data_IF_490817838757
#
_entry.id   IF_490817838757
#
_cell.length_a   1.000
_cell.length_b   1.000
_cell.length_c   1.000
_cell.angle_alpha   90.00
_cell.angle_beta   90.00
_cell.angle_gamma   90.00
#
_symmetry.space_group_name_H-M   'P 1'
#
loop_
_entity.id
_entity.type
_entity.pdbx_description
1 polymer ?
#
# COMPACT_ATOMS: atom_id res chain seq x y z
N UNK A 1 9.04 4.66 -2.96
CA UNK A 1 8.13 5.35 -2.30
C UNK A 1 6.86 6.13 -2.85
N UNK A 2 6.63 5.67 -3.74
CA UNK A 2 5.06 6.05 -4.27
C UNK A 2 4.50 4.97 -4.28
N UNK A 3 3.23 4.38 -3.87
CA UNK A 3 1.71 3.61 -3.69
C UNK A 3 1.17 4.93 -4.53
N UNK A 4 0.21 3.88 -5.67
CA UNK A 4 -0.87 4.22 -6.10
C UNK A 4 -2.05 3.31 -5.77
N UNK A 5 -1.94 2.45 -5.05
CA UNK A 5 -3.14 1.73 -4.69
C UNK A 5 -4.01 2.73 -3.62
N UNK A 6 -5.59 1.98 -3.72
CA UNK A 6 -6.40 2.91 -2.34
C UNK A 6 -5.76 2.37 -0.92
N UNK A 7 -6.02 3.86 -0.45
CA UNK A 7 -5.72 3.87 0.72
C UNK A 7 -4.39 3.36 1.35
N UNK A 8 -3.42 3.69 0.49
CA UNK A 8 -1.87 3.25 0.42
C UNK A 8 -1.34 4.14 1.27
N UNK A 9 -0.28 3.60 2.29
CA UNK A 9 0.36 4.61 3.51
C UNK A 9 1.01 5.88 2.90
N UNK A 10 1.35 7.18 3.12
CA UNK A 10 1.64 8.12 2.63
C UNK A 10 3.08 8.04 3.43
N UNK A 11 4.18 7.71 2.55
CA UNK A 11 5.36 7.79 2.56
C UNK A 11 6.29 8.79 3.03
N UNK A 12 5.98 9.98 2.86
CA UNK A 12 6.61 11.31 3.10
C UNK A 12 6.51 11.33 4.81
N UNK A 13 5.09 11.38 5.39
CA UNK A 13 5.02 10.76 6.40
C UNK A 13 6.02 9.82 7.75
N UNK A 14 5.56 8.55 6.73
CA UNK A 14 6.06 7.16 7.59
C UNK A 14 7.91 7.36 7.31
N UNK A 15 8.61 8.32 6.34
CA UNK A 15 10.57 8.19 6.15
C UNK A 15 10.36 9.85 7.11
N UNK A 16 9.76 10.48 7.60
CA UNK A 16 9.78 11.67 7.89
C UNK A 16 11.06 11.15 9.27
N UNK A 17 12.12 12.12 8.86
CA UNK A 17 13.32 11.86 10.48
C UNK A 17 14.21 10.87 10.47
N UNK A 18 13.74 9.85 9.16
CA UNK A 18 14.79 8.69 8.68
C UNK A 18 16.16 9.11 7.80
N UNK A 19 16.46 9.85 7.52
CA UNK A 19 17.41 10.57 6.41
C UNK A 19 18.88 9.72 6.67
N UNK A 20 19.11 9.56 8.09
CA UNK A 20 20.31 9.27 8.37
C UNK A 20 20.55 7.57 7.90
N UNK A 21 18.92 7.13 8.59
CA UNK A 21 19.24 5.44 8.16
C UNK A 21 19.20 5.24 7.06
N UNK A 22 18.62 6.47 6.04
CA UNK A 22 18.11 5.98 4.72
C UNK A 22 19.32 6.12 3.32
N UNK A 23 20.54 7.09 4.28
CA UNK A 23 21.61 7.38 3.25
C UNK A 23 22.16 6.21 3.47
N UNK A 24 22.55 6.00 4.81
CA UNK A 24 23.56 4.47 5.15
C UNK A 24 23.31 3.33 4.55
N UNK A 25 21.53 3.04 4.40
CA UNK A 25 20.80 1.72 3.51
C UNK A 25 21.38 1.63 1.81
N UNK A 26 21.30 3.24 1.60
CA UNK A 26 21.61 3.68 -0.25
C UNK A 26 22.91 3.61 -0.34
N UNK A 27 23.78 4.09 0.63
CA UNK A 27 25.42 3.90 0.04
C UNK A 27 25.99 2.23 0.27
N UNK A 28 25.58 1.80 1.06
CA UNK A 28 25.34 0.16 1.19
C UNK A 28 25.32 -0.29 -0.03
N UNK A 29 23.91 -0.57 -0.33
CA UNK A 29 23.43 -0.99 -1.89
C UNK A 29 24.24 -0.69 -2.83
N UNK A 30 24.41 0.81 -2.90
CA UNK A 30 25.42 1.16 -4.03
C UNK A 30 26.58 0.31 -3.82
N UNK A 31 27.17 -0.44 -3.34
CA UNK A 31 28.14 -1.51 -3.60
C UNK A 31 28.12 -2.86 -3.38
N UNK A 32 26.48 -3.11 -3.14
CA UNK A 32 26.67 -4.43 -3.73
C UNK A 32 26.00 -3.98 -5.54
N UNK A 33 25.90 -3.75 -5.84
CA UNK A 33 25.20 -3.65 -7.44
C UNK A 33 26.03 -2.83 -8.27
N UNK A 34 26.22 -3.67 -9.18
CA UNK A 34 27.08 -2.24 -10.57
C UNK A 34 26.41 -1.67 -10.92
N UNK A 35 24.88 -1.66 -10.90
CA UNK A 35 23.44 -1.07 -11.12
C UNK A 35 23.34 0.47 -10.25
N UNK A 36 22.75 1.40 -10.86
CA UNK A 36 22.45 2.06 -10.17
C UNK A 36 21.18 2.06 -8.87
N UNK A 37 21.32 3.09 -7.92
CA UNK A 37 19.90 2.87 -6.98
C UNK A 37 19.06 3.93 -7.23
N UNK A 38 17.83 2.98 -8.02
CA UNK A 38 16.87 3.54 -8.43
C UNK A 38 15.44 4.32 -7.86
N UNK A 39 15.47 5.43 -6.90
CA UNK A 39 14.30 6.07 -6.16
C UNK A 39 13.42 6.58 -6.52
N UNK A 40 11.81 5.75 -6.67
CA UNK A 40 10.93 6.50 -7.43
C UNK A 40 9.72 6.89 -5.98
N UNK A 41 9.58 8.14 -6.61
CA UNK A 41 8.84 8.91 -5.69
C UNK A 41 7.93 9.64 -6.59
N UNK A 42 6.70 10.85 -5.74
CA UNK A 42 5.37 10.53 -5.97
C UNK A 42 6.17 12.15 -6.56
N UNK A 43 5.25 12.91 -7.97
CA UNK A 43 5.64 13.90 -8.19
C UNK A 43 5.18 15.03 -7.78
N UNK A 44 4.48 14.78 -6.30
CA UNK A 44 4.16 16.17 -5.64
C UNK A 44 4.94 15.61 -4.30
N UNK A 45 5.55 14.78 -4.12
CA UNK A 45 6.49 14.14 -2.53
C UNK A 45 7.32 15.11 -1.59
N UNK A 46 7.43 15.14 -1.07
CA UNK A 46 8.33 16.02 -0.02
C UNK A 46 9.33 14.94 0.77
N UNK A 47 9.48 13.71 0.04
CA UNK A 47 10.17 12.73 0.81
C UNK A 47 11.77 13.04 1.17
N UNK A 48 12.05 12.57 2.23
CA UNK A 48 13.46 12.29 2.69
C UNK A 48 14.44 11.83 1.48
N UNK A 49 13.43 11.00 0.92
CA UNK A 49 14.44 10.39 -0.17
C UNK A 49 15.22 10.77 -1.63
N UNK A 50 14.59 11.98 -1.40
CA UNK A 50 14.77 13.27 -2.57
C UNK A 50 16.37 14.01 -1.95
N UNK A 51 16.75 13.45 -0.65
CA UNK A 51 17.95 14.63 -0.64
C UNK A 51 18.99 13.88 -0.38
N UNK A 52 18.71 12.32 -0.77
CA UNK A 52 19.97 11.32 -0.42
C UNK A 52 20.67 11.30 -1.85
N UNK A 53 22.52 11.10 -1.32
CA UNK A 53 22.97 10.72 -2.37
C UNK A 53 23.49 9.56 -3.17
N UNK A 54 23.71 9.73 -4.07
CA UNK A 54 24.05 7.77 -5.11
C UNK A 54 23.02 7.41 -5.52
N UNK A 55 21.83 8.31 -5.54
CA UNK A 55 20.38 7.51 -6.48
C UNK A 55 20.08 7.95 -7.80
N UNK A 56 19.70 7.40 -8.56
CA UNK A 56 18.77 8.10 -9.54
C UNK A 56 17.21 8.41 -9.00
N UNK A 57 16.95 9.25 -9.12
CA UNK A 57 15.62 10.09 -8.69
C UNK A 57 14.64 9.87 -9.62
N UNK A 58 13.58 9.39 -9.56
CA UNK A 58 12.05 9.64 -10.78
C UNK A 58 11.15 9.87 -9.78
N UNK A 59 10.62 10.81 -10.41
CA UNK A 59 9.16 11.27 -10.19
C UNK A 59 7.70 11.06 -10.97
N UNK A 60 7.67 9.72 -10.06
CA UNK A 60 5.94 9.41 -10.68
C UNK A 60 4.80 9.89 -10.30
N UNK A 61 3.83 9.85 -11.10
CA UNK A 61 1.78 10.18 -10.98
C UNK A 61 1.56 9.51 -12.43
N UNK A 62 0.45 8.97 -11.39
CA UNK A 62 -0.47 8.43 -12.42
C UNK A 62 -1.72 7.84 -11.38
N UNK A 63 -2.57 7.20 -11.78
CA UNK A 63 -3.40 6.51 -11.35
C UNK A 63 -2.93 4.64 -11.47
N UNK A 64 -3.58 3.99 -10.63
CA UNK A 64 -3.29 2.53 -10.52
C UNK A 64 -3.08 1.95 -11.71
N UNK A 65 -1.99 1.04 -11.92
CA UNK A 65 -1.05 0.28 -11.16
C UNK A 65 0.36 1.65 -11.08
N UNK A 66 0.35 2.96 -11.62
CA UNK A 66 1.72 3.27 -11.56
C UNK A 66 2.85 3.12 -10.26
N UNK A 67 1.84 2.88 -9.71
CA UNK A 67 3.03 3.11 -8.14
C UNK A 67 2.92 1.45 -7.72
N UNK A 68 3.03 0.44 -8.62
CA UNK A 68 3.71 -0.74 -8.81
C UNK A 68 4.81 -0.48 -9.41
N UNK A 69 5.81 -1.40 -8.38
CA UNK A 69 7.46 -1.47 -9.08
C UNK A 69 7.18 -2.39 -9.68
N UNK A 70 6.57 -3.15 -10.67
CA UNK A 70 6.60 -3.95 -11.87
C UNK A 70 6.41 -2.67 -13.18
N UNK A 71 5.74 -2.22 -12.86
CA UNK A 71 5.22 -1.07 -13.91
C UNK A 71 6.46 0.17 -14.22
N UNK A 72 7.24 0.60 -12.95
CA UNK A 72 8.42 1.40 -12.52
C UNK A 72 8.84 1.09 -13.45
N UNK A 73 9.98 -0.02 -12.56
CA UNK A 73 10.84 -1.03 -13.71
C UNK A 73 10.64 -0.84 -14.97
N UNK A 74 9.25 -1.52 -15.82
CA UNK A 74 9.08 -1.43 -16.73
C UNK A 74 9.42 0.31 -18.03
N UNK A 75 9.38 0.74 -16.96
CA UNK A 75 9.27 2.26 -17.45
C UNK A 75 11.00 3.07 -17.25
N UNK A 76 11.56 2.95 -16.51
CA UNK A 76 12.65 3.24 -15.72
C UNK A 76 13.77 2.42 -16.58
N UNK A 77 14.05 1.36 -16.64
CA UNK A 77 14.78 0.18 -17.06
C UNK A 77 14.30 -0.86 -17.21
N UNK A 78 13.72 -1.16 -18.27
CA UNK A 78 13.02 -3.09 -18.07
C UNK A 78 14.35 -4.42 -18.58
N UNK A 79 13.56 -5.03 -17.55
CA UNK A 79 14.22 -6.21 -17.46
C UNK A 79 14.43 -7.44 -18.27
N UNK A 80 15.83 -7.31 -19.43
CA UNK A 80 15.86 -8.63 -20.19
C UNK A 80 16.40 -9.69 -19.51
N UNK A 81 16.34 -10.74 -20.76
CA UNK A 81 16.63 -12.27 -20.11
C UNK A 81 18.33 -11.80 -19.82
N UNK A 82 18.08 -12.68 -18.52
CA UNK A 82 20.07 -12.84 -17.66
C UNK A 82 19.95 -11.58 -16.73
N UNK A 83 18.59 -10.55 -16.73
CA UNK A 83 18.89 -9.51 -15.72
C UNK A 83 18.11 -9.62 -14.55
N UNK A 84 19.06 -8.85 -13.51
CA UNK A 84 18.04 -9.34 -12.27
C UNK A 84 18.11 -7.77 -11.21
N UNK A 85 16.76 -7.53 -10.61
CA UNK A 85 16.61 -6.12 -10.16
C UNK A 85 15.94 -6.57 -8.62
N UNK A 86 16.79 -6.22 -7.69
CA UNK A 86 16.36 -5.99 -6.60
C UNK A 86 15.68 -4.68 -6.22
N UNK A 87 14.33 -5.22 -5.69
CA UNK A 87 13.68 -4.15 -5.03
C UNK A 87 13.11 -4.24 -3.56
N UNK A 88 13.13 -2.74 -2.94
CA UNK A 88 12.69 -2.69 -1.20
C UNK A 88 12.27 -1.41 -1.18
N UNK A 89 11.33 -1.91 -0.36
CA UNK A 89 10.32 -1.11 0.62
C UNK A 89 11.04 0.10 1.15
N UNK A 90 10.83 1.11 1.05
CA UNK A 90 11.39 2.26 1.85
C UNK A 90 11.35 1.77 3.52
N UNK A 91 10.63 1.45 4.13
CA UNK A 91 10.85 0.79 5.49
C UNK A 91 11.80 -0.14 5.55
N UNK A 92 11.92 -0.92 4.91
CA UNK A 92 12.68 -1.91 4.62
C UNK A 92 14.05 -1.18 4.60
N UNK A 93 14.20 -0.29 3.84
CA UNK A 93 15.44 0.52 3.35
C UNK A 93 16.00 0.96 5.11
N UNK A 94 14.87 1.69 5.88
CA UNK A 94 15.23 2.12 7.08
C UNK A 94 15.86 0.88 8.31
N UNK A 95 15.04 0.04 7.97
CA UNK A 95 15.91 -1.15 8.69
C UNK A 95 17.60 -1.37 8.92
N UNK A 96 17.69 -1.77 7.17
CA UNK A 96 18.70 -2.22 6.51
C UNK A 96 20.08 -0.95 6.90
N UNK A 97 19.64 0.21 7.06
CA UNK A 97 20.04 1.45 7.84
C UNK A 97 20.41 1.56 9.10
N UNK A 98 19.64 1.35 9.96
CA UNK A 98 19.69 1.57 11.37
C UNK A 98 20.12 -0.21 11.77
N UNK A 99 20.18 -0.65 11.06
CA UNK A 99 21.57 -2.07 11.47
C UNK A 99 22.48 -1.77 11.10
N UNK A 100 22.71 -1.29 10.17
CA UNK A 100 24.79 -0.74 9.60
C UNK A 100 25.10 0.44 10.67
N UNK A 101 24.29 1.22 11.30
CA UNK A 101 24.65 2.44 12.14
C UNK A 101 24.54 1.79 13.34
N UNK A 102 23.87 0.77 14.06
CA UNK A 102 23.86 0.32 15.09
C UNK A 102 24.21 -0.87 15.60
N UNK A 103 24.66 -1.50 14.71
CA UNK A 103 24.59 -3.34 15.04
C UNK A 103 23.58 -3.65 14.96
N UNK A 104 22.64 -3.57 15.73
CA UNK A 104 21.32 -3.52 15.74
C UNK A 104 19.87 -4.21 15.12
N UNK A 105 19.41 -5.39 14.96
CA UNK A 105 18.14 -5.13 13.93
C UNK A 105 16.93 -4.53 14.81
N UNK A 106 16.62 -3.90 14.13
CA UNK A 106 15.26 -2.82 14.80
C UNK A 106 13.81 -3.49 13.58
N UNK A 107 13.12 -4.60 14.29
CA UNK A 107 11.79 -5.15 13.48
C UNK A 107 10.56 -4.30 13.50
N UNK A 108 10.80 -3.23 14.44
CA UNK A 108 9.57 -1.61 14.26
C UNK A 108 9.30 -1.07 12.47
N UNK A 109 8.08 -1.43 12.58
CA UNK A 109 7.58 -0.59 11.39
C UNK A 109 6.25 0.19 11.52
N UNK A 110 5.86 1.11 10.67
CA UNK A 110 4.57 1.85 10.74
C UNK A 110 4.09 1.42 9.98
N UNK A 111 2.75 1.16 10.01
CA UNK A 111 1.70 0.56 9.73
C UNK A 111 0.52 1.16 9.48
N UNK A 112 -0.70 1.58 8.78
CA UNK A 112 -1.19 2.12 8.34
C UNK A 112 -2.61 1.11 8.65
N UNK A 113 -3.76 1.56 9.42
CA UNK A 113 -4.69 1.02 9.43
C UNK A 113 -5.89 1.77 9.18
N UNK A 114 -6.54 1.45 7.33
CA UNK A 114 -7.19 1.84 7.34
C UNK A 114 -8.33 0.82 6.60
N UNK A 115 -9.15 1.60 5.57
CA UNK A 115 -10.53 0.72 5.22
C UNK A 115 -12.04 1.48 5.89
N UNK A 116 -13.09 1.37 5.19
CA UNK A 116 -14.32 1.97 5.69
C UNK A 116 -14.99 1.29 6.82
N UNK A 117 -14.49 0.01 7.12
CA UNK A 117 -15.01 -0.71 8.54
C UNK A 117 -14.17 -0.03 9.45
N UNK A 118 -13.06 1.01 9.46
CA UNK A 118 -12.05 1.47 10.61
C UNK A 118 -13.25 2.36 11.23
N UNK A 119 -13.26 2.66 12.79
CA UNK A 119 -13.54 3.58 13.39
C UNK A 119 -13.18 4.94 13.14
N UNK A 120 -11.86 4.86 13.02
CA UNK A 120 -10.35 6.29 13.05
C UNK A 120 -9.56 5.60 12.46
N UNK A 121 -8.60 6.15 11.26
CA UNK A 121 -8.10 5.41 10.23
C UNK A 121 -6.90 6.11 11.22
N UNK A 122 -5.24 5.52 11.34
CA UNK A 122 -4.50 5.90 11.83
C UNK A 122 -3.30 5.23 11.55
N UNK A 123 -2.20 5.52 11.92
CA UNK A 123 -0.65 4.97 12.09
C UNK A 123 -0.25 4.26 13.13
N UNK A 124 0.19 3.54 12.96
CA UNK A 124 0.73 2.89 14.19
C UNK A 124 1.87 2.16 14.63
N UNK A 125 3.03 2.16 15.15
CA UNK A 125 3.95 1.29 15.26
C UNK A 125 3.63 0.14 15.78
N UNK A 126 4.33 -1.06 14.92
CA UNK A 126 4.30 -2.13 14.94
C UNK A 126 5.68 -2.77 15.04
N UNK A 127 5.46 -4.19 14.67
CA UNK A 127 6.81 -5.03 14.62
C UNK A 127 6.29 -5.90 12.97
N UNK A 128 7.49 -5.99 12.59
CA UNK A 128 7.29 -7.48 11.55
C UNK A 128 5.98 -8.48 12.12
N UNK A 129 5.71 -9.11 11.10
CA UNK A 129 4.87 -10.60 11.62
C UNK A 129 3.57 -9.94 12.89
N UNK A 130 3.60 -8.91 12.83
CA UNK A 130 2.58 -8.90 14.44
C UNK A 130 1.14 -9.31 14.05
N UNK A 131 0.78 -10.20 14.89
CA UNK A 131 -0.49 -10.29 15.55
C UNK A 131 -1.68 -8.92 14.87
N UNK A 132 -2.48 -9.23 13.90
CA UNK A 132 -3.82 -8.36 13.49
C UNK A 132 -4.57 -7.88 14.67
N UNK A 133 -5.17 -9.31 15.26
CA UNK A 133 -5.31 -8.72 16.62
C UNK A 133 -5.51 -8.13 17.52
N UNK A 134 -3.90 -7.54 17.59
CA UNK A 134 -3.70 -6.28 18.25
C UNK A 134 -3.68 -5.30 17.93
N UNK A 135 -3.44 -5.21 16.43
CA UNK A 135 -3.85 -3.76 15.43
C UNK A 135 -4.71 -3.42 15.53
N UNK A 136 -6.46 -4.35 15.38
CA UNK A 136 -7.70 -4.05 14.71
C UNK A 136 -8.49 -4.37 16.30
N UNK A 137 -7.83 -4.42 17.35
CA UNK A 137 -9.19 -4.78 18.12
C UNK A 137 -9.71 -3.09 19.32
N UNK A 138 -11.05 -3.57 19.01
CA UNK A 138 -11.99 -2.09 19.44
C UNK A 138 -11.77 -0.96 18.37
N UNK A 139 -10.84 -1.00 17.05
CA UNK A 139 -11.57 -0.05 16.55
C UNK A 139 -11.99 -0.69 14.98
N UNK A 140 -12.61 -1.66 15.25
CA UNK A 140 -13.58 -1.58 14.18
C UNK A 140 -15.02 -1.18 13.88
N UNK A 141 -15.97 -1.24 13.31
CA UNK A 141 -17.11 -0.51 13.04
C UNK A 141 -17.81 -2.07 13.34
N UNK A 142 -19.28 -2.27 13.74
CA UNK A 142 -20.14 -3.50 13.85
C UNK A 142 -20.08 -4.19 12.32
N UNK A 143 -20.18 -5.70 12.54
CA UNK A 143 -20.63 -6.32 11.48
C UNK A 143 -19.59 -7.22 11.21
N UNK A 144 -19.71 -7.85 10.07
CA UNK A 144 -18.82 -8.88 9.69
C UNK A 144 -17.71 -8.33 8.51
N UNK A 145 -16.17 -7.90 8.68
CA UNK A 145 -15.65 -7.38 8.06
C UNK A 145 -14.37 -8.34 8.31
N UNK A 146 -14.09 -7.96 6.56
CA UNK A 146 -12.81 -8.36 6.23
C UNK A 146 -11.58 -7.87 6.83
N UNK A 147 -10.60 -8.28 7.15
CA UNK A 147 -9.48 -8.22 7.37
C UNK A 147 -8.46 -8.21 6.18
N UNK A 148 -7.90 -7.29 5.79
CA UNK A 148 -6.67 -7.88 4.71
C UNK A 148 -5.46 -7.53 5.35
N UNK A 149 -4.14 -8.04 5.27
CA UNK A 149 -2.32 -8.07 5.20
C UNK A 149 -2.98 -6.87 4.10
N UNK A 150 -1.83 -5.81 4.15
CA UNK A 150 -1.97 -5.05 2.96
C UNK A 150 -3.00 -4.15 1.95
N UNK A 151 -2.99 -3.89 0.93
CA UNK A 151 -3.64 -3.12 0.38
C UNK A 151 -5.49 -3.70 -0.18
N UNK A 152 -6.24 -3.24 -0.70
CA UNK A 152 -7.43 -4.11 -1.33
C UNK A 152 -7.49 -4.72 -2.46
N UNK A 153 -6.15 -4.39 -2.93
CA UNK A 153 -6.56 -5.00 -4.56
C UNK A 153 -4.92 -6.46 -4.71
N UNK A 154 -4.46 -6.47 -3.53
CA UNK A 154 -3.20 -7.09 -4.01
C UNK A 154 -2.78 -7.71 -2.01
N UNK A 155 -3.60 -7.04 -1.15
CA UNK A 155 -3.71 -7.89 0.24
C UNK A 155 -4.06 -9.59 0.36
N UNK A 156 -3.57 -9.88 1.27
CA UNK A 156 -3.95 -11.24 1.78
C UNK A 156 -5.33 -11.01 2.96
N UNK A 157 -6.31 -11.30 2.38
CA UNK A 157 -7.49 -11.75 3.28
C UNK A 157 -7.11 -12.70 4.02
N UNK A 158 -6.88 -12.15 5.51
CA UNK A 158 -6.17 -12.86 6.82
C UNK A 158 -7.48 -12.92 7.94
N UNK A 159 -7.61 -13.35 8.66
CA UNK A 159 -8.74 -13.17 9.76
C UNK A 159 -8.02 -12.07 11.08
N UNK A 160 -9.17 -11.85 11.57
CA UNK A 160 -8.38 -10.98 12.61
C UNK A 160 -7.32 -11.56 13.50
N UNK A 161 -7.34 -13.06 13.61
CA UNK A 161 -6.27 -13.97 13.90
C UNK A 161 -5.00 -14.17 13.05
N UNK A 162 -4.96 -13.65 11.88
CA UNK A 162 -3.75 -13.94 11.30
C UNK A 162 -2.25 -12.92 11.66
N UNK A 163 -1.57 -12.57 10.99
CA UNK A 163 -0.48 -12.22 11.25
C UNK A 163 -0.43 -11.01 10.25
N UNK A 164 0.21 -9.66 10.30
CA UNK A 164 0.69 -9.37 9.22
C UNK A 164 1.79 -9.83 8.26
N UNK A 165 1.73 -9.68 6.83
CA UNK A 165 2.47 -10.23 6.34
C UNK A 165 3.77 -9.16 5.70
N UNK A 166 4.87 -10.35 6.08
CA UNK A 166 6.15 -9.54 6.36
C UNK A 166 6.52 -8.25 5.37
N UNK A 167 6.19 -7.98 3.92
CA UNK A 167 6.15 -7.20 3.43
C UNK A 167 5.25 -5.93 3.29
N UNK A 168 4.12 -6.36 4.40
CA UNK A 168 3.31 -5.88 4.36
C UNK A 168 3.26 -4.74 5.39
N UNK A 169 2.35 -3.08 5.32
CA UNK A 169 3.18 -1.40 5.55
C UNK A 169 1.67 -1.09 6.07
N UNK A 170 0.56 -2.19 6.08
CA UNK A 170 -0.81 -1.58 5.86
C UNK A 170 -1.80 -2.86 6.31
N UNK A 171 -2.25 -2.74 7.02
CA UNK A 171 -3.61 -3.73 7.19
C UNK A 171 -5.46 -2.32 7.01
N UNK A 172 -5.53 -3.41 6.05
CA UNK A 172 -6.76 -2.75 5.54
C UNK A 172 -8.30 -3.22 5.71
N UNK A 173 -9.22 -2.76 6.07
CA UNK A 173 -10.43 -3.54 6.86
C UNK A 173 -11.64 -2.50 6.29
N UNK A 174 -12.75 -3.91 5.14
CA UNK A 174 -13.61 -3.28 4.52
C UNK A 174 -14.73 -3.81 4.89
N UNK A 175 -15.79 -3.69 5.04
CA UNK A 175 -17.21 -5.01 5.18
C UNK A 175 -17.31 -5.65 4.40
N UNK A 176 -17.28 -6.63 5.15
CA UNK A 176 -17.70 -8.26 4.04
C UNK A 176 -19.11 -8.37 3.42
N UNK A 177 -18.86 -8.64 1.91
CA UNK A 177 -20.35 -8.28 1.49
C UNK A 177 -21.08 -9.78 1.35
N UNK A 178 -21.93 -9.95 2.10
CA UNK A 178 -22.64 -10.65 2.25
C UNK A 178 -24.27 -10.62 1.87
N UNK A 179 -24.56 -8.74 1.08
CA UNK A 179 -25.16 -8.82 1.07
C UNK A 179 -25.60 -8.93 -0.62
N UNK A 180 -26.87 -9.81 -0.21
CA UNK A 180 -27.07 -9.64 -2.22
C UNK A 180 -28.16 -9.01 -2.77
N UNK A 181 -27.94 -7.97 -3.51
CA UNK A 181 -29.23 -7.43 -4.15
C UNK A 181 -29.40 -8.27 -5.54
N UNK A 182 -30.94 -8.59 -5.63
CA UNK A 182 -31.50 -9.17 -6.62
C UNK A 182 -31.68 -7.58 -7.64
N UNK A 183 -30.99 -8.30 -8.91
CA UNK A 183 -31.14 -7.53 -10.05
C UNK A 183 -30.31 -5.79 -10.02
N UNK A 184 -29.30 -6.01 -8.59
CA UNK A 184 -28.65 -4.61 -8.38
C UNK A 184 -27.81 -4.30 -9.18
N UNK A 185 -27.71 -4.43 -10.46
CA UNK A 185 -27.06 -4.09 -11.83
C UNK A 185 -28.30 -3.58 -12.91
N UNK A 186 -29.52 -3.15 -12.61
CA UNK A 186 -30.39 -3.21 -13.31
C UNK A 186 -30.65 -1.17 -12.82
N UNK A 187 -30.61 -1.36 -11.16
CA UNK A 187 -30.56 -0.09 -10.59
C UNK A 187 -30.28 0.93 -10.88
N UNK A 188 -30.67 2.05 -11.29
CA UNK A 188 -30.06 3.46 -11.28
C UNK A 188 -29.48 3.83 -10.14
N UNK A 189 -27.69 3.94 -9.66
CA UNK A 189 -27.83 4.42 -8.41
C UNK A 189 -26.55 5.35 -8.48
N UNK A 190 -25.73 6.39 -8.04
CA UNK A 190 -25.26 7.62 -7.97
C UNK A 190 -24.13 7.18 -6.59
N UNK A 191 -24.11 5.79 -5.97
CA UNK A 191 -23.58 5.18 -4.73
C UNK A 191 -22.45 4.23 -5.05
N UNK A 192 -23.04 3.75 -6.18
CA UNK A 192 -22.05 2.69 -6.65
C UNK A 192 -21.07 2.47 -7.90
N UNK A 193 -19.69 2.30 -7.98
CA UNK A 193 -19.06 3.05 -9.56
C UNK A 193 -19.16 1.39 -10.15
N UNK A 194 -19.40 1.71 -11.73
CA UNK A 194 -19.67 0.99 -12.49
C UNK A 194 -18.59 1.03 -13.60
N UNK A 195 -17.65 -0.01 -13.59
CA UNK A 195 -16.72 0.46 -14.96
C UNK A 195 -17.59 0.91 -16.23
N UNK A 196 -18.58 0.11 -16.40
CA UNK A 196 -19.44 -0.43 -17.49
C UNK A 196 -20.56 0.88 -17.88
N UNK A 197 -19.97 1.70 -16.51
CA UNK A 197 -21.02 3.20 -16.81
C UNK A 197 -22.84 2.41 -16.70
N UNK A 198 -22.67 1.52 -17.00
CA UNK A 198 -24.11 0.98 -17.12
C UNK A 198 -25.30 1.38 -15.88
N UNK A 199 -26.27 2.03 -16.13
CA UNK A 199 -27.02 2.43 -14.75
C UNK A 199 -26.71 2.87 -13.85
N UNK A 200 -25.37 3.00 -13.52
CA UNK A 200 -24.48 3.66 -12.50
C UNK A 200 -24.23 5.26 -12.44
N UNK A 201 -24.61 6.20 -12.00
CA UNK A 201 -24.18 7.76 -12.44
C UNK A 201 -23.26 8.02 -11.96
N UNK A 202 -22.51 7.62 -11.41
CA UNK A 202 -21.17 7.57 -10.30
C UNK A 202 -20.66 8.26 -11.19
N UNK A 203 -19.70 7.93 -12.46
CA UNK A 203 -19.42 8.90 -13.81
C UNK A 203 -19.74 9.93 -14.05
N UNK A 204 -20.93 10.56 -13.56
CA UNK A 204 -21.29 12.23 -12.96
C UNK A 204 -20.58 13.01 -12.26
N UNK A 205 -19.78 11.95 -11.06
CA UNK A 205 -19.34 12.50 -9.81
C UNK A 205 -18.06 12.23 -9.77
N UNK A 206 -17.32 12.39 -10.74
CA UNK A 206 -15.58 12.52 -10.85
C UNK A 206 -14.82 12.40 -9.62
N UNK A 207 -14.98 13.36 -8.76
CA UNK A 207 -14.82 13.73 -7.60
C UNK A 207 -15.04 12.95 -6.63
N UNK A 208 -16.24 12.14 -6.59
CA UNK A 208 -16.84 11.68 -5.62
C UNK A 208 -15.95 10.40 -5.08
N UNK A 209 -15.13 9.99 -3.69
CA UNK A 209 -15.28 8.71 -2.96
C UNK A 209 -16.18 7.76 -2.92
N UNK A 210 -15.84 6.30 -2.45
CA UNK A 210 -16.37 5.11 -2.52
C UNK A 210 -15.84 4.34 -1.14
N UNK A 211 -17.38 3.63 -0.84
CA UNK A 211 -16.73 3.12 0.26
C UNK A 211 -16.74 1.98 -0.47
N UNK A 212 -15.04 1.42 0.19
CA UNK A 212 -15.03 -0.30 -0.49
C UNK A 212 -15.31 -1.36 0.84
N UNK A 213 -15.85 -2.18 -0.45
CA UNK A 213 -16.88 -2.96 0.10
C UNK A 213 -16.53 -4.49 -0.71
N UNK A 214 -16.85 -5.53 0.32
CA UNK A 214 -16.88 -7.02 -0.71
C UNK A 214 -18.14 -7.10 -1.72
N UNK A 215 -19.39 -6.63 -1.18
CA UNK A 215 -20.63 -6.81 -1.88
C UNK A 215 -20.59 -6.93 -3.43
N UNK A 216 -21.26 -8.25 -3.94
CA UNK A 216 -21.34 -8.35 -5.30
C UNK A 216 -22.65 -7.59 -5.70
N UNK A 217 -22.80 -6.23 -6.55
CA UNK A 217 -24.25 -5.68 -6.63
C UNK A 217 -24.54 -6.76 -8.35
N UNK A 218 -24.86 -7.90 -7.71
CA UNK A 218 -25.97 -8.90 -9.12
C UNK A 218 -25.75 -10.29 -8.32
N UNK A 219 -26.61 -11.04 -9.42
CA UNK A 219 -26.55 -12.48 -8.96
C UNK A 219 -25.01 -13.44 -8.77
N UNK A 220 -25.26 -14.00 -7.98
CA UNK A 220 -24.29 -15.05 -8.16
C UNK A 220 -24.59 -16.16 -9.19
N UNK A 221 -23.94 -16.16 -10.33
CA UNK A 221 -23.99 -17.43 -11.08
C UNK A 221 -23.48 -18.53 -10.73
N UNK A 222 -23.83 -19.78 -10.57
CA UNK A 222 -23.25 -20.69 -10.20
C UNK A 222 -22.47 -21.53 -11.17
#
# INVERSE_FOLDING_TARGET
AYASAPLAADYDYVLAGKEKELQAAVTALSKLTSGSVNVSVGKKSNSPLEGLDNIVLHKVSGPHPSGNVGTQIAKINPVNKGEVVWTLSPQDLVIIGELLLTGKFNAERTIALAGSAVKSPKYYTSKIGASMASIVEGKLNEGENRVISGNVLTGTNESSKGSLGFYDNMVTVIPEGNDYELFGWLKPEFKKISPSRALTFSWLLPNKKYDLNTNTNGEHRA
#
